data_IF_551814324229
#
_entry.id   IF_551814324229
#
_cell.length_a   1.000
_cell.length_b   1.000
_cell.length_c   1.000
_cell.angle_alpha   90.00
_cell.angle_beta   90.00
_cell.angle_gamma   90.00
#
_symmetry.space_group_name_H-M   'P 1'
#
loop_
_entity.id
_entity.type
_entity.pdbx_description
1 polymer ?
#
# COMPACT_ATOMS: atom_id res chain seq x y z
N UNK A 1 -1.99 -4.82 17.90
CA UNK A 1 -1.89 -3.60 17.25
C UNK A 1 -2.96 -3.19 17.78
N UNK A 2 -2.71 -1.58 18.65
CA UNK A 2 -3.34 -0.53 18.58
C UNK A 2 -4.66 -0.26 17.38
N UNK A 3 -5.74 0.47 17.80
CA UNK A 3 -6.19 0.36 16.51
C UNK A 3 -5.66 1.75 16.05
N UNK A 4 -4.73 3.14 16.37
CA UNK A 4 -3.90 4.05 15.80
C UNK A 4 -3.27 3.16 14.99
N UNK A 5 -2.24 2.25 15.86
CA UNK A 5 -1.30 1.39 14.86
C UNK A 5 -1.74 0.93 13.60
N UNK A 6 -3.08 0.57 13.36
CA UNK A 6 -4.11 0.16 12.07
C UNK A 6 -4.09 1.24 11.36
N UNK A 7 -4.73 2.26 12.13
CA UNK A 7 -5.10 3.63 11.10
C UNK A 7 -3.55 4.15 10.56
N UNK A 8 -2.61 4.15 11.55
CA UNK A 8 -1.14 4.70 10.71
C UNK A 8 -0.81 3.28 9.55
N UNK A 9 -0.97 2.38 9.70
CA UNK A 9 -0.55 1.08 8.75
C UNK A 9 -0.88 1.50 7.38
N UNK A 10 -2.75 1.73 7.74
CA UNK A 10 -3.74 1.65 6.42
C UNK A 10 -2.81 2.84 5.70
N UNK A 11 -2.87 4.20 6.49
CA UNK A 11 -2.29 5.39 6.12
C UNK A 11 -0.86 4.99 4.89
N UNK A 12 0.05 4.40 5.21
CA UNK A 12 1.19 4.26 4.96
C UNK A 12 1.18 3.78 3.65
N UNK A 13 0.56 2.82 3.37
CA UNK A 13 0.04 1.39 2.32
C UNK A 13 -0.45 2.57 1.56
N UNK A 14 -1.69 3.26 1.59
CA UNK A 14 -2.30 4.47 0.90
C UNK A 14 -0.97 4.98 -0.05
N UNK A 15 -0.07 5.57 0.74
CA UNK A 15 0.65 6.39 0.34
C UNK A 15 1.33 5.53 -0.27
N UNK A 16 2.14 4.66 -0.53
CA UNK A 16 3.08 3.92 -1.18
C UNK A 16 2.07 3.45 -2.48
N UNK A 17 0.68 2.87 -2.65
CA UNK A 17 0.37 2.85 -3.99
C UNK A 17 0.24 3.77 -4.55
N UNK A 18 -0.12 5.19 -4.04
CA UNK A 18 -0.44 6.45 -4.84
C UNK A 18 0.94 7.16 -5.47
N UNK A 19 1.81 6.61 -4.43
CA UNK A 19 3.23 6.77 -5.55
C UNK A 19 4.13 5.95 -6.28
N UNK A 20 3.42 4.64 -6.41
CA UNK A 20 3.76 3.42 -7.27
C UNK A 20 2.97 3.71 -8.20
N UNK A 21 1.38 4.19 -8.15
CA UNK A 21 0.70 4.28 -9.31
C UNK A 21 0.77 5.74 -10.04
N UNK A 22 1.73 6.87 -9.57
CA UNK A 22 1.92 7.92 -10.61
C UNK A 22 2.86 8.13 -10.52
N UNK A 23 3.79 7.28 -10.55
CA UNK A 23 5.75 6.97 -10.74
C UNK A 23 6.24 7.90 -10.37
N UNK A 24 6.07 8.29 -8.84
CA UNK A 24 6.50 9.36 -7.95
C UNK A 24 7.99 8.61 -6.97
N UNK A 25 7.60 7.26 -7.35
CA UNK A 25 8.99 6.49 -6.51
C UNK A 25 8.88 5.44 -8.03
N UNK A 26 10.68 4.52 -8.37
CA UNK A 26 10.94 3.49 -8.90
C UNK A 26 10.71 2.77 -8.55
N UNK A 27 9.97 1.69 -9.20
CA UNK A 27 9.48 0.35 -8.90
C UNK A 27 9.73 -0.47 -10.83
N UNK A 28 10.39 -1.63 -10.72
CA UNK A 28 10.28 -2.51 -11.88
C UNK A 28 9.51 -2.73 -12.32
N UNK A 29 8.87 -2.37 -13.72
CA UNK A 29 7.70 -2.84 -14.28
C UNK A 29 6.87 -4.20 -14.08
N UNK A 30 7.94 -5.04 -13.90
CA UNK A 30 7.41 -6.34 -13.98
C UNK A 30 7.02 -6.71 -12.68
N UNK A 31 7.68 -6.08 -11.34
CA UNK A 31 7.52 -6.13 -10.07
C UNK A 31 6.03 -4.93 -9.63
N UNK A 32 5.91 -4.12 -10.24
CA UNK A 32 4.75 -3.06 -10.03
C UNK A 32 3.46 -3.28 -9.87
N UNK A 33 3.01 -5.07 -10.94
CA UNK A 33 1.40 -5.26 -10.70
C UNK A 33 1.49 -6.49 -9.05
N UNK A 34 2.69 -7.13 -9.18
CA UNK A 34 2.41 -7.98 -7.69
C UNK A 34 2.44 -7.00 -6.85
N UNK A 35 3.69 -6.05 -6.37
CA UNK A 35 3.55 -4.77 -5.20
C UNK A 35 2.05 -4.03 -4.99
N UNK A 36 1.34 -3.45 -6.40
CA UNK A 36 0.10 -3.11 -5.89
C UNK A 36 -1.07 -4.34 -5.43
N UNK A 37 -0.97 -5.59 -6.01
CA UNK A 37 -1.79 -6.26 -4.97
C UNK A 37 -1.55 -6.83 -4.00
N UNK A 38 -0.09 -7.00 -3.63
CA UNK A 38 0.11 -7.17 -2.44
C UNK A 38 -0.50 -5.84 -1.86
N UNK A 39 -0.48 -4.83 -1.75
CA UNK A 39 -0.85 -3.42 -0.72
C UNK A 39 -2.14 -3.59 -1.06
N UNK A 40 -2.87 -4.01 -1.93
CA UNK A 40 -4.59 -4.03 -1.98
C UNK A 40 -5.14 -5.32 -0.94
N UNK A 41 -4.33 -6.07 -1.13
CA UNK A 41 -4.63 -7.58 0.15
C UNK A 41 -4.21 -7.31 1.26
N UNK A 42 -3.34 -6.19 1.44
CA UNK A 42 -3.09 -5.47 2.83
C UNK A 42 -4.39 -4.78 3.61
N UNK A 43 -4.43 -4.01 2.49
CA UNK A 43 -5.29 -2.98 2.88
C UNK A 43 -6.97 -3.24 3.25
N UNK A 44 -7.47 -4.53 2.81
CA UNK A 44 -8.31 -5.32 2.50
C UNK A 44 -8.62 -6.00 4.22
N UNK A 45 -7.29 -6.48 4.39
CA UNK A 45 -7.07 -6.71 5.81
C UNK A 45 -6.98 -5.86 7.30
N UNK A 46 -7.01 -4.90 6.67
CA UNK A 46 -6.91 -3.39 7.45
C UNK A 46 -8.36 -3.09 7.53
N UNK A 47 -9.33 -3.57 7.18
CA UNK A 47 -10.70 -2.83 7.13
C UNK A 47 -11.18 -2.60 8.39
N UNK A 48 -11.63 -1.38 8.64
CA UNK A 48 -12.17 -0.76 9.82
C UNK A 48 -13.76 -0.33 9.86
#
# INVERSE_FOLDING_TARGET
MNDLDVIWRRFELLRIRWNLTNGRIYCHPEVLPAALDWIDGELEGLAI
#
